data_IF_050622686939
#
_entry.id   IF_050622686939
#
_cell.length_a   1.000
_cell.length_b   1.000
_cell.length_c   1.000
_cell.angle_alpha   90.00
_cell.angle_beta   90.00
_cell.angle_gamma   90.00
#
_symmetry.space_group_name_H-M   'P 1'
#
loop_
_entity.id
_entity.type
_entity.pdbx_description
1 polymer ?
#
# COMPACT_ATOMS: atom_id res chain seq x y z
N UNK A 1 -13.17 21.81 1.51
CA UNK A 1 -11.88 21.78 2.69
C UNK A 1 -11.34 20.35 2.51
N UNK A 2 -9.94 20.54 2.41
CA UNK A 2 -8.67 19.68 2.60
C UNK A 2 -7.97 20.15 3.36
N UNK A 3 -7.67 19.31 4.12
CA UNK A 3 -6.88 19.99 5.41
C UNK A 3 -5.14 19.45 4.97
N UNK A 4 -4.27 19.91 5.89
CA UNK A 4 -3.06 19.65 5.28
C UNK A 4 -3.09 18.07 5.86
N UNK A 5 -1.81 17.74 5.01
CA UNK A 5 -1.65 15.94 5.69
C UNK A 5 -0.90 15.85 6.89
N UNK A 6 -1.29 15.22 7.46
CA UNK A 6 -0.30 14.34 8.66
C UNK A 6 0.57 13.40 8.68
N UNK A 7 1.91 14.34 8.70
CA UNK A 7 3.11 14.09 8.51
C UNK A 7 3.76 13.09 9.27
N UNK A 8 4.75 11.95 9.09
CA UNK A 8 5.14 12.15 7.65
C UNK A 8 4.17 11.08 7.28
N UNK A 9 3.75 11.19 5.59
CA UNK A 9 3.13 10.20 5.00
C UNK A 9 3.75 9.01 4.63
N UNK A 10 2.92 8.02 5.40
CA UNK A 10 3.51 6.91 5.25
C UNK A 10 3.21 6.35 3.20
N UNK A 11 4.40 5.52 2.88
CA UNK A 11 4.01 6.01 1.38
C UNK A 11 4.24 3.61 1.38
N UNK A 12 3.67 3.38 1.07
CA UNK A 12 3.18 1.88 0.95
C UNK A 12 2.86 1.63 -0.58
N UNK A 13 3.92 0.73 -1.04
CA UNK A 13 4.08 0.26 -2.57
C UNK A 13 2.64 -0.62 -2.45
N UNK A 14 1.89 -0.74 -3.34
CA UNK A 14 0.90 -1.59 -4.19
C UNK A 14 1.70 -2.36 -5.57
N UNK A 15 1.23 -3.69 -5.35
CA UNK A 15 1.35 -4.29 -6.53
C UNK A 15 0.64 -5.42 -7.38
N UNK A 16 0.39 -5.40 -8.29
CA UNK A 16 0.01 -6.62 -9.02
C UNK A 16 0.40 -8.07 -9.39
N UNK A 17 -0.34 -8.67 -8.90
CA UNK A 17 0.59 -10.56 -9.68
C UNK A 17 -0.31 -11.32 -10.61
N UNK A 18 0.31 -12.27 -11.33
CA UNK A 18 -0.18 -13.01 -12.22
C UNK A 18 -0.04 -14.13 -11.81
N UNK A 19 -1.53 -14.77 -11.46
CA UNK A 19 -1.97 -15.91 -11.36
C UNK A 19 -1.27 -16.87 -12.51
N UNK A 20 -0.86 -17.95 -11.46
CA UNK A 20 -0.44 -19.21 -12.19
C UNK A 20 -1.76 -20.27 -13.02
N UNK A 21 -2.85 -20.13 -12.38
CA UNK A 21 -4.29 -20.45 -13.08
C UNK A 21 -5.01 -19.67 -13.80
N UNK A 22 -4.65 -18.36 -14.30
CA UNK A 22 -5.67 -17.60 -14.86
C UNK A 22 -6.27 -18.11 -15.94
N UNK A 23 -7.37 -18.07 -16.37
CA UNK A 23 -8.08 -18.53 -17.29
C UNK A 23 -8.12 -17.78 -18.47
N UNK A 24 -7.25 -17.09 -18.89
CA UNK A 24 -7.06 -16.08 -19.67
C UNK A 24 -5.33 -15.49 -20.15
N UNK A 25 -4.70 -16.61 -19.68
CA UNK A 25 -3.46 -16.03 -19.29
C UNK A 25 -1.93 -15.16 -19.89
N UNK A 26 -2.82 -15.29 -21.88
CA UNK A 26 -2.34 -14.02 -22.23
C UNK A 26 -2.87 -12.85 -22.30
N UNK A 27 -4.23 -12.63 -21.97
CA UNK A 27 -4.91 -11.71 -21.63
C UNK A 27 -5.12 -10.78 -20.60
N UNK A 28 -4.48 -11.54 -19.62
CA UNK A 28 -3.33 -11.30 -17.84
C UNK A 28 -2.24 -10.88 -18.21
N UNK A 29 -1.65 -11.55 -18.91
CA UNK A 29 -0.31 -10.62 -19.40
C UNK A 29 -0.09 -9.22 -19.89
N UNK A 30 -1.54 -9.05 -21.27
CA UNK A 30 -1.59 -8.02 -21.46
C UNK A 30 -1.87 -7.09 -20.95
N UNK A 31 -2.95 -7.13 -20.03
CA UNK A 31 -3.65 -6.15 -18.71
C UNK A 31 -1.80 -5.62 -17.75
N UNK A 32 -1.45 -6.79 -17.54
CA UNK A 32 -0.66 -6.74 -16.50
C UNK A 32 0.40 -5.34 -16.94
N UNK A 33 0.87 -5.90 -18.19
CA UNK A 33 2.37 -4.84 -19.09
C UNK A 33 1.16 -3.59 -19.17
N UNK A 34 0.39 -3.34 -19.26
CA UNK A 34 -0.95 -2.21 -19.69
C UNK A 34 -0.62 -1.24 -18.11
N UNK A 35 -1.09 -2.02 -16.92
CA UNK A 35 -1.39 -1.61 -15.93
C UNK A 35 0.11 -0.91 -15.09
N UNK A 36 1.30 -1.23 -15.82
CA UNK A 36 2.67 -1.04 -15.42
C UNK A 36 2.93 0.18 -15.88
N UNK A 37 2.43 0.61 -17.63
CA UNK A 37 2.75 1.39 -18.31
C UNK A 37 1.53 2.73 -18.69
N UNK A 38 0.67 2.54 -19.38
CA UNK A 38 -0.66 3.33 -19.88
C UNK A 38 -1.18 3.19 -18.80
N UNK A 39 -1.51 2.27 -18.14
CA UNK A 39 -2.80 2.36 -16.98
C UNK A 39 -1.95 3.35 -15.76
N UNK A 40 -0.48 3.51 -16.07
CA UNK A 40 0.01 4.67 -14.71
C UNK A 40 -0.72 5.95 -14.54
N UNK A 41 -0.89 6.83 -15.62
CA UNK A 41 -1.41 8.18 -15.61
C UNK A 41 -2.67 8.18 -14.94
N UNK A 42 -3.20 7.33 -15.68
CA UNK A 42 -4.78 7.27 -14.76
C UNK A 42 -4.93 7.10 -13.48
N UNK A 43 -4.03 6.49 -12.67
CA UNK A 43 -3.43 6.34 -11.58
C UNK A 43 -3.89 7.81 -10.47
N UNK A 44 -3.15 8.59 -11.41
CA UNK A 44 -3.15 10.52 -10.52
C UNK A 44 -4.44 10.89 -10.96
N UNK A 45 -5.95 10.72 -12.17
CA UNK A 45 -6.58 10.62 -11.97
C UNK A 45 -7.77 10.14 -11.43
N UNK A 46 -7.19 9.21 -10.54
CA UNK A 46 -8.13 8.84 -9.35
C UNK A 46 -6.98 8.98 -8.16
N UNK A 47 -6.53 9.98 -7.89
CA UNK A 47 -6.06 10.56 -6.74
C UNK A 47 -5.37 9.69 -5.59
N UNK A 48 -4.32 9.01 -6.78
CA UNK A 48 -3.20 7.74 -6.02
C UNK A 48 -2.18 8.22 -6.53
N UNK A 49 -0.89 7.82 -5.83
CA UNK A 49 0.46 7.78 -6.53
C UNK A 49 0.98 6.95 -7.59
N UNK A 50 1.13 6.99 -8.28
CA UNK A 50 1.74 5.89 -9.38
C UNK A 50 3.09 5.62 -9.21
N UNK A 51 3.25 4.03 -9.37
CA UNK A 51 4.57 3.49 -9.13
C UNK A 51 5.47 3.98 -10.12
N UNK A 52 5.41 4.47 -11.27
CA UNK A 52 5.96 4.82 -12.54
C UNK A 52 6.61 6.58 -12.08
N UNK A 53 8.07 6.43 -11.50
CA UNK A 53 8.54 8.02 -11.07
C UNK A 53 8.01 9.14 -12.13
N UNK A 54 8.31 8.74 -13.35
CA UNK A 54 8.05 9.80 -14.58
C UNK A 54 6.35 10.43 -14.51
N UNK A 55 5.42 9.61 -13.82
CA UNK A 55 3.92 10.31 -13.51
C UNK A 55 3.81 10.90 -12.17
N UNK A 56 4.71 10.90 -11.41
CA UNK A 56 4.93 11.74 -9.77
C UNK A 56 5.21 12.76 -9.49
N UNK A 57 5.26 13.47 -10.57
CA UNK A 57 5.48 14.93 -10.59
C UNK A 57 5.29 16.32 -10.10
N UNK A 58 6.10 16.09 -8.74
CA UNK A 58 4.70 17.15 -8.00
C UNK A 58 3.91 16.53 -6.98
N UNK A 59 3.56 15.34 -7.11
CA UNK A 59 2.72 14.90 -6.08
C UNK A 59 3.19 14.60 -4.53
N UNK A 60 3.97 14.37 -4.40
CA UNK A 60 4.47 13.89 -3.23
C UNK A 60 5.88 15.45 -2.27
N UNK A 61 6.12 16.32 -3.35
CA UNK A 61 7.12 17.63 -3.46
C UNK A 61 6.21 18.60 -1.92
N UNK A 62 7.42 18.53 -1.16
CA UNK A 62 7.16 19.49 0.26
C UNK A 62 6.67 18.19 1.35
N UNK A 63 6.65 16.97 0.79
CA UNK A 63 5.53 15.88 2.08
C UNK A 63 6.62 15.44 2.47
N UNK A 64 6.66 15.49 4.17
CA UNK A 64 7.38 14.24 4.79
C UNK A 64 6.85 12.82 4.79
N UNK A 65 7.97 11.90 4.24
CA UNK A 65 7.52 10.63 3.64
C UNK A 65 8.42 9.67 4.51
N UNK A 66 7.29 8.83 5.00
CA UNK A 66 8.12 7.38 5.65
C UNK A 66 7.62 6.29 4.44
N UNK A 67 8.63 5.88 3.98
CA UNK A 67 8.65 4.52 2.70
C UNK A 67 8.62 3.35 3.32
N UNK A 68 7.74 2.03 3.39
CA UNK A 68 7.51 0.84 4.04
C UNK A 68 8.52 0.36 3.34
N UNK A 69 9.39 -0.40 4.56
CA UNK A 69 10.71 -1.57 3.79
C UNK A 69 9.54 -2.26 3.64
N UNK A 70 9.57 -3.14 2.43
CA UNK A 70 8.99 -3.94 2.12
C UNK A 70 9.39 -5.86 2.33
N UNK A 71 11.35 -5.45 2.34
CA UNK A 71 11.59 -7.02 2.63
C UNK A 71 11.79 -6.85 4.10
N UNK A 72 11.56 -6.13 5.25
CA UNK A 72 10.77 -6.45 6.37
C UNK A 72 9.58 -6.70 6.55
N UNK A 73 8.64 -6.39 5.73
CA UNK A 73 7.38 -6.58 5.96
C UNK A 73 6.91 -7.88 5.48
N UNK A 74 8.03 -8.58 4.56
CA UNK A 74 7.66 -10.01 4.22
C UNK A 74 8.24 -10.74 5.22
N UNK A 75 9.53 -10.55 5.31
CA UNK A 75 10.21 -11.49 6.38
C UNK A 75 9.95 -11.77 7.21
N UNK A 76 9.29 -10.08 8.42
CA UNK A 76 8.85 -9.99 9.42
C UNK A 76 7.38 -9.82 9.94
N UNK A 77 6.42 -10.00 8.59
CA UNK A 77 5.03 -9.61 8.78
C UNK A 77 4.29 -10.44 9.61
N UNK A 78 4.52 -12.07 10.01
CA UNK A 78 3.91 -12.53 10.62
C UNK A 78 3.71 -12.39 12.09
N UNK A 79 5.62 -11.66 12.79
CA UNK A 79 5.67 -11.85 13.93
C UNK A 79 5.06 -10.42 14.30
N UNK A 80 4.57 -9.25 13.59
CA UNK A 80 4.13 -8.08 13.61
C UNK A 80 2.63 -8.37 13.46
N UNK A 81 1.70 -9.43 12.78
CA UNK A 81 0.51 -9.72 12.56
C UNK A 81 0.35 -9.92 14.32
N UNK A 82 1.09 -11.08 14.82
CA UNK A 82 0.74 -11.77 16.28
C UNK A 82 1.40 -10.49 17.39
N UNK A 83 1.91 -9.92 17.27
CA UNK A 83 2.14 -8.68 18.38
C UNK A 83 0.59 -8.08 18.04
N UNK A 84 0.68 -7.73 17.18
CA UNK A 84 -0.79 -6.76 16.81
C UNK A 84 -2.18 -7.26 17.49
N UNK A 85 -2.23 -8.64 17.57
CA UNK A 85 -3.53 -9.47 17.90
C UNK A 85 -2.82 -9.45 19.45
N UNK A 86 -2.15 -9.68 19.87
CA UNK A 86 -1.88 -9.86 21.25
C UNK A 86 -2.45 -8.58 22.43
N UNK A 87 -1.43 -7.41 21.04
CA UNK A 87 -1.95 -5.74 22.32
C UNK A 87 -3.57 -5.49 21.94
N UNK A 88 -4.03 -5.89 20.79
CA UNK A 88 -5.80 -5.80 21.03
C UNK A 88 -6.51 -7.18 22.20
N UNK A 89 -6.20 -7.80 21.95
CA UNK A 89 -6.45 -8.81 22.92
C UNK A 89 -6.55 -8.09 24.28
N UNK A 90 -5.37 -7.84 24.80
CA UNK A 90 -4.96 -7.30 25.75
C UNK A 90 -5.48 -5.96 26.28
N UNK A 91 -5.66 -5.06 25.41
CA UNK A 91 -6.33 -3.91 25.74
C UNK A 91 -8.13 -4.32 25.85
N UNK A 92 -8.76 -5.37 25.40
CA UNK A 92 -9.90 -5.37 25.28
C UNK A 92 -10.39 -6.26 26.76
N UNK A 93 -9.01 -7.05 27.02
CA UNK A 93 -9.49 -7.48 28.80
C UNK A 93 -9.44 -6.52 29.54
N UNK A 94 -8.33 -5.52 29.40
CA UNK A 94 -8.60 -4.08 30.20
C UNK A 94 -9.84 -3.59 30.07
N UNK A 95 -10.58 -2.90 29.32
CA UNK A 95 -11.73 -2.63 29.05
C UNK A 95 -13.22 -3.55 29.58
N UNK A 96 -12.89 -4.30 29.90
CA UNK A 96 -13.62 -5.27 30.14
C UNK A 96 -13.56 -5.49 31.97
N UNK A 97 -12.64 -5.70 32.82
CA UNK A 97 -11.99 -5.09 33.71
C UNK A 97 -12.39 -3.81 34.21
N UNK A 98 -13.17 -2.49 33.56
CA UNK A 98 -12.96 -1.47 34.23
C UNK A 98 -14.75 -1.12 33.80
N UNK A 99 -15.68 -1.90 33.42
CA UNK A 99 -17.02 -2.40 33.15
C UNK A 99 -17.94 -2.94 34.34
#
# INVERSE_FOLDING_TARGET
>A
WRPEPVEPVVIRPNGQGLMRTAQNPAAALLFFEWMLTEGQPLLVEQFRVPARTSDQDGLLDGIEQAVVDVDKLVSEGADWETRYEELLQGALGQREAED
#
